data_IF_081953962078
#
_entry.id   IF_081953962078
#
_cell.length_a   1.000
_cell.length_b   1.000
_cell.length_c   1.000
_cell.angle_alpha   90.00
_cell.angle_beta   90.00
_cell.angle_gamma   90.00
#
_symmetry.space_group_name_H-M   'P 1'
#
loop_
_entity.id
_entity.type
_entity.pdbx_description
1 polymer ?
#
# COMPACT_ATOMS: atom_id res chain seq x y z
N UNK A 1 20.71 -13.39 55.80
CA UNK A 1 21.05 -14.05 54.56
C UNK A 1 20.05 -13.64 53.88
N UNK A 2 19.71 -12.95 52.90
CA UNK A 2 18.57 -12.58 51.06
C UNK A 2 18.76 -13.09 50.67
N UNK A 3 18.01 -13.79 50.02
CA UNK A 3 17.96 -14.28 48.62
C UNK A 3 17.21 -13.26 47.64
N UNK A 4 18.36 -13.24 46.68
CA UNK A 4 18.32 -12.42 45.44
C UNK A 4 17.50 -12.86 44.52
N UNK A 5 16.36 -12.13 44.39
CA UNK A 5 15.58 -12.38 43.63
C UNK A 5 16.29 -12.33 41.88
N UNK A 6 15.65 -13.30 41.47
CA UNK A 6 16.32 -13.14 39.52
C UNK A 6 15.62 -12.14 39.10
N UNK A 7 16.15 -10.83 38.27
CA UNK A 7 15.50 -9.76 37.67
C UNK A 7 15.37 -10.58 36.13
N UNK A 8 14.15 -11.03 35.95
CA UNK A 8 13.48 -11.23 34.54
C UNK A 8 13.68 -10.31 33.58
N UNK A 9 14.57 -10.34 32.31
CA UNK A 9 14.93 -9.84 31.46
C UNK A 9 13.57 -9.40 30.60
N UNK A 10 13.80 -8.46 30.02
CA UNK A 10 13.15 -7.94 28.89
C UNK A 10 12.28 -8.52 27.72
N UNK A 11 11.44 -8.96 27.79
CA UNK A 11 10.45 -9.55 26.54
C UNK A 11 11.08 -9.20 25.18
N UNK A 12 11.47 -10.48 24.28
CA UNK A 12 12.66 -10.48 23.76
C UNK A 12 11.46 -9.71 22.66
N UNK A 13 12.16 -8.19 21.43
CA UNK A 13 11.57 -8.07 20.58
C UNK A 13 11.10 -8.82 19.54
N UNK A 14 9.96 -8.87 19.34
CA UNK A 14 9.01 -9.37 18.37
C UNK A 14 10.32 -9.22 17.25
N UNK A 15 10.53 -10.26 16.84
CA UNK A 15 11.02 -10.79 15.49
C UNK A 15 10.30 -10.16 14.39
N UNK A 16 10.18 -9.09 14.08
CA UNK A 16 9.91 -8.43 12.38
C UNK A 16 10.05 -9.86 11.59
N UNK A 17 9.56 -10.99 11.62
CA UNK A 17 9.84 -11.92 10.62
C UNK A 17 9.59 -11.41 8.90
N UNK A 18 10.64 -11.01 8.71
CA UNK A 18 10.83 -10.88 7.24
C UNK A 18 9.61 -11.55 6.44
N UNK A 19 8.38 -11.23 6.46
CA UNK A 19 7.36 -11.84 5.36
C UNK A 19 7.86 -11.21 4.50
N UNK A 20 8.70 -12.17 3.26
CA UNK A 20 9.10 -11.76 1.78
C UNK A 20 8.30 -10.10 1.29
N UNK A 21 9.33 -9.47 1.35
CA UNK A 21 9.03 -8.04 0.67
C UNK A 21 9.37 -8.02 -1.05
N UNK A 22 8.15 -9.16 -1.36
CA UNK A 22 8.21 -9.67 -2.70
C UNK A 22 7.12 -8.73 -3.31
N UNK A 23 7.42 -7.69 -4.53
CA UNK A 23 7.17 -8.00 -5.59
C UNK A 23 4.94 -7.41 -5.51
N UNK A 24 4.75 -6.55 -4.50
CA UNK A 24 3.13 -6.60 -4.92
C UNK A 24 2.81 -5.52 -4.98
N UNK A 25 1.80 -4.86 -5.85
CA UNK A 25 1.31 -4.03 -6.19
C UNK A 25 1.10 -2.64 -5.50
N UNK A 26 1.59 -1.50 -5.83
CA UNK A 26 1.35 -0.57 -4.80
C UNK A 26 -0.07 -0.59 -3.93
N UNK A 27 -0.82 -0.08 -3.08
CA UNK A 27 -2.24 0.19 -3.14
C UNK A 27 -1.75 1.83 -2.53
N UNK A 28 -3.16 2.45 -2.63
CA UNK A 28 -2.75 3.67 -2.59
C UNK A 28 -3.48 3.98 -1.06
N UNK A 29 -2.09 5.21 -0.16
CA UNK A 29 -2.50 5.12 1.08
C UNK A 29 -2.63 6.98 1.33
N UNK A 30 -3.46 7.28 2.43
CA UNK A 30 -3.30 8.52 2.52
C UNK A 30 -2.77 8.69 3.73
N UNK A 31 -1.98 9.24 4.34
CA UNK A 31 -1.02 10.09 5.44
C UNK A 31 -2.41 10.61 6.68
N UNK A 32 -2.21 9.86 8.11
CA UNK A 32 -3.18 10.67 8.54
C UNK A 32 -1.84 11.29 9.49
N UNK A 33 -1.01 11.09 10.17
CA UNK A 33 -0.02 11.65 11.09
C UNK A 33 1.71 10.91 10.51
N UNK A 34 2.75 11.70 10.57
CA UNK A 34 4.01 10.62 10.68
C UNK A 34 4.80 11.54 11.78
N UNK A 35 5.71 10.84 11.97
CA UNK A 35 6.70 11.23 12.94
C UNK A 35 8.11 10.73 12.42
N UNK A 36 8.98 11.46 12.05
CA UNK A 36 9.94 11.55 11.45
C UNK A 36 10.11 10.34 10.27
N UNK A 37 10.47 8.84 10.07
CA UNK A 37 10.60 8.30 8.82
C UNK A 37 8.91 7.33 9.42
N UNK A 38 8.17 7.06 10.00
CA UNK A 38 7.34 6.19 10.59
C UNK A 38 5.93 7.48 10.31
N UNK A 39 4.80 6.61 9.96
CA UNK A 39 3.75 6.87 9.60
C UNK A 39 2.78 6.04 9.89
N UNK A 40 1.29 6.97 9.85
CA UNK A 40 0.01 6.08 10.00
C UNK A 40 -0.57 6.48 8.61
N UNK A 41 -1.62 6.04 7.90
CA UNK A 41 -2.00 6.03 7.01
C UNK A 41 -3.32 5.55 6.97
N UNK A 42 -4.46 5.71 6.16
CA UNK A 42 -5.60 4.84 5.65
C UNK A 42 -5.41 4.15 4.51
N UNK A 43 -5.62 3.38 3.80
CA UNK A 43 -5.68 2.48 2.89
C UNK A 43 -7.40 2.02 2.53
N UNK A 44 -7.64 1.93 1.46
CA UNK A 44 -9.27 0.87 1.18
C UNK A 44 -9.21 -0.48 1.85
N UNK A 45 -8.37 -0.54 2.62
CA UNK A 45 -8.41 -1.89 3.51
C UNK A 45 -8.21 -1.26 4.78
N UNK A 46 -8.35 -0.21 5.43
CA UNK A 46 -8.54 0.68 6.38
C UNK A 46 -7.08 0.71 6.80
N UNK A 47 -7.11 1.29 8.13
CA UNK A 47 -5.72 1.70 8.75
C UNK A 47 -4.59 0.67 8.78
N UNK A 48 -3.49 1.77 8.28
CA UNK A 48 -1.57 0.82 8.55
C UNK A 48 -0.41 1.79 9.22
N UNK A 49 0.62 1.01 9.28
CA UNK A 49 1.87 1.44 9.43
C UNK A 49 2.61 1.46 8.20
N UNK A 50 3.72 2.80 8.12
CA UNK A 50 4.25 3.15 6.92
C UNK A 50 5.60 3.30 7.48
N UNK A 51 6.90 2.67 7.02
CA UNK A 51 7.96 3.25 6.46
C UNK A 51 8.15 4.33 5.47
N UNK A 52 8.31 5.82 5.77
CA UNK A 52 8.87 6.72 4.53
C UNK A 52 10.06 6.56 4.37
N UNK A 53 11.35 5.61 4.54
CA UNK A 53 12.88 5.87 3.81
C UNK A 53 13.00 6.06 2.63
N UNK A 54 12.05 5.49 1.62
CA UNK A 54 12.05 6.10 0.46
C UNK A 54 11.60 7.12 -0.19
N UNK A 55 10.58 7.62 0.65
CA UNK A 55 9.98 9.40 0.13
C UNK A 55 10.38 10.20 0.93
N UNK A 56 10.80 10.30 1.97
CA UNK A 56 11.11 11.01 3.04
C UNK A 56 10.00 11.39 4.28
N UNK A 57 10.21 12.31 5.03
CA UNK A 57 8.75 12.62 5.78
C UNK A 57 8.12 13.15 4.62
N UNK A 58 6.64 12.80 4.86
CA UNK A 58 5.55 13.57 4.61
C UNK A 58 4.18 14.27 5.55
N UNK A 59 3.65 15.05 4.92
CA UNK A 59 2.81 15.34 5.63
C UNK A 59 1.31 14.84 5.58
N UNK A 60 0.69 15.26 7.10
CA UNK A 60 -0.83 14.42 6.53
C UNK A 60 -1.50 14.59 5.68
N UNK A 61 -2.11 14.34 5.18
CA UNK A 61 -2.85 14.43 3.56
C UNK A 61 -2.30 13.66 2.27
N UNK A 62 -1.11 13.92 2.74
CA UNK A 62 -0.59 13.07 1.53
C UNK A 62 -0.66 11.89 1.18
N UNK A 63 -0.51 11.59 -0.41
CA UNK A 63 -0.86 10.06 -1.05
C UNK A 63 0.53 9.73 -1.28
N UNK A 64 0.47 8.09 -0.86
CA UNK A 64 1.51 7.33 -1.41
C UNK A 64 1.25 6.02 -2.27
N UNK A 65 2.07 5.52 -2.54
CA UNK A 65 1.60 4.19 -2.80
C UNK A 65 2.55 3.25 -1.90
N UNK A 66 1.93 2.81 -1.40
CA UNK A 66 2.26 1.25 -0.09
C UNK A 66 2.46 0.27 -0.80
N UNK A 67 3.62 -0.47 -0.29
CA UNK A 67 3.95 -1.90 -0.97
C UNK A 67 4.40 -2.40 0.51
N UNK A 68 4.59 -3.73 1.05
CA UNK A 68 5.26 -4.41 1.63
C UNK A 68 5.66 -3.80 3.36
N UNK A 69 4.72 -2.41 3.59
CA UNK A 69 4.69 -2.02 4.81
C UNK A 69 5.52 -0.54 4.70
N UNK A 70 6.28 -0.41 3.17
CA UNK A 70 6.95 0.65 3.00
C UNK A 70 6.26 1.65 1.85
N UNK A 71 6.37 3.53 2.08
CA UNK A 71 5.46 4.39 1.00
C UNK A 71 6.88 3.83 -0.15
N UNK A 72 6.92 3.96 -1.42
CA UNK A 72 7.51 3.60 -2.62
C UNK A 72 7.25 4.96 -3.47
N UNK A 73 6.04 5.56 -3.48
CA UNK A 73 6.11 6.89 -4.36
C UNK A 73 5.47 8.13 -3.91
N UNK A 74 5.43 8.31 -3.98
CA UNK A 74 4.50 9.95 -3.56
C UNK A 74 3.69 10.00 -4.44
N UNK A 75 1.81 10.11 -4.64
CA UNK A 75 0.95 10.18 -6.06
C UNK A 75 0.36 11.37 -5.40
N UNK A 76 -1.11 11.86 -6.23
CA UNK A 76 -1.82 12.48 -6.25
C UNK A 76 -3.13 12.02 -5.91
N UNK A 77 -3.90 12.95 -5.51
CA UNK A 77 -5.50 12.02 -5.04
C UNK A 77 -6.08 11.90 -6.31
N UNK A 78 -5.71 12.43 -7.38
CA UNK A 78 -6.56 11.71 -8.31
C UNK A 78 -6.27 10.45 -9.24
N UNK A 79 -4.77 10.08 -9.07
CA UNK A 79 -4.13 8.73 -9.21
C UNK A 79 -4.19 7.67 -8.11
N UNK A 80 -4.82 8.49 -7.06
CA UNK A 80 -5.22 7.51 -6.00
C UNK A 80 -6.55 6.72 -6.45
N UNK A 81 -7.54 7.80 -6.76
CA UNK A 81 -8.79 7.11 -6.92
C UNK A 81 -8.74 6.58 -8.13
N UNK A 82 -8.12 6.82 -9.05
CA UNK A 82 -7.88 6.06 -10.60
C UNK A 82 -7.79 4.97 -10.04
N UNK A 83 -6.45 4.35 -9.46
CA UNK A 83 -6.12 3.18 -8.82
C UNK A 83 -6.91 2.17 -8.32
N UNK A 84 -7.45 3.20 -7.06
CA UNK A 84 -8.80 2.52 -6.48
C UNK A 84 -10.12 1.94 -7.08
N UNK A 85 -10.39 2.51 -7.99
CA UNK A 85 -11.55 2.41 -9.26
C UNK A 85 -11.11 1.32 -10.22
N UNK A 86 -9.81 1.38 -10.35
CA UNK A 86 -9.06 0.30 -11.33
C UNK A 86 -9.20 -1.47 -10.43
N UNK A 87 -9.27 -0.83 -9.38
CA UNK A 87 -8.89 -2.38 -8.28
C UNK A 87 -10.48 -2.70 -7.85
N UNK A 88 -11.64 -1.85 -8.05
CA UNK A 88 -12.90 -2.52 -8.00
C UNK A 88 -13.38 -2.59 -9.02
N UNK A 89 -12.99 -2.36 -9.94
CA UNK A 89 -13.35 -2.99 -11.12
C UNK A 89 -13.19 -4.26 -11.45
N UNK A 90 -11.54 -4.85 -10.71
CA UNK A 90 -10.98 -6.03 -11.62
C UNK A 90 -11.64 -7.06 -10.21
N UNK A 91 -11.84 -6.44 -8.56
CA UNK A 91 -12.71 -6.81 -7.80
C UNK A 91 -14.36 -7.64 -8.28
N UNK A 92 -14.91 -6.69 -9.09
CA UNK A 92 -16.51 -6.96 -9.83
C UNK A 92 -15.96 -8.05 -10.84
N UNK A 93 -15.24 -7.88 -11.50
CA UNK A 93 -14.71 -9.03 -12.30
C UNK A 93 -14.54 -10.31 -11.81
N UNK A 94 -13.73 -10.71 -10.76
CA UNK A 94 -13.20 -11.40 -9.88
C UNK A 94 -14.55 -12.35 -9.34
N UNK A 95 -15.48 -11.19 -8.79
CA UNK A 95 -16.74 -11.52 -8.16
C UNK A 95 -17.16 -12.91 -8.91
N UNK A 96 -17.67 -12.55 -10.49
CA UNK A 96 -18.06 -12.44 -11.91
C UNK A 96 -19.43 -11.27 -11.48
N UNK A 97 -19.47 -10.11 -11.68
CA UNK A 97 -20.17 -9.06 -11.37
C UNK A 97 -20.51 -8.01 -13.04
N UNK A 98 -19.24 -8.47 -13.42
CA UNK A 98 -19.22 -8.27 -15.02
C UNK A 98 -19.56 -9.47 -16.24
N UNK A 99 -20.22 -9.15 -17.27
CA UNK A 99 -20.01 -9.98 -17.83
C UNK A 99 -18.57 -10.08 -18.92
N UNK A 100 -18.31 -11.17 -19.12
CA UNK A 100 -17.02 -11.79 -19.71
C UNK A 100 -16.40 -10.81 -20.83
N UNK A 101 -17.33 -10.79 -21.97
CA UNK A 101 -16.98 -9.73 -23.03
C UNK A 101 -17.04 -8.45 -22.72
N UNK A 102 -17.83 -7.85 -21.40
CA UNK A 102 -17.33 -6.98 -21.73
C UNK A 102 -16.12 -6.35 -20.81
N UNK A 103 -15.81 -7.19 -19.70
CA UNK A 103 -14.73 -7.22 -19.23
C UNK A 103 -13.31 -6.89 -20.08
N UNK A 104 -13.34 -8.46 -20.87
CA UNK A 104 -12.50 -8.14 -21.78
C UNK A 104 -12.15 -7.15 -22.55
N UNK A 105 -13.16 -6.47 -23.22
CA UNK A 105 -13.46 -5.27 -24.15
C UNK A 105 -13.07 -3.82 -23.16
N UNK A 106 -12.95 -3.86 -22.16
CA UNK A 106 -12.52 -2.65 -21.41
C UNK A 106 -11.07 -2.75 -21.61
N UNK A 107 -10.59 -3.97 -20.73
CA UNK A 107 -9.43 -4.57 -20.94
C UNK A 107 -8.07 -3.80 -22.10
N UNK A 108 -9.11 -4.47 -23.10
CA UNK A 108 -8.50 -4.24 -24.46
C UNK A 108 -8.41 -2.90 -24.98
N UNK A 109 -9.11 -2.16 -24.53
CA UNK A 109 -9.52 -0.26 -24.84
C UNK A 109 -8.45 0.44 -23.84
N UNK A 110 -8.17 0.12 -22.97
CA UNK A 110 -7.46 0.36 -21.69
C UNK A 110 -5.70 0.20 -22.35
N UNK A 111 -5.32 -1.21 -22.49
CA UNK A 111 -4.24 -1.34 -22.94
C UNK A 111 -3.93 -0.55 -24.44
N UNK A 112 -5.22 -0.70 -25.62
CA UNK A 112 -4.76 0.36 -26.73
C UNK A 112 -4.53 1.78 -26.02
N UNK A 113 -5.28 2.37 -24.97
CA UNK A 113 -4.70 3.48 -24.78
C UNK A 113 -3.55 3.93 -23.75
N UNK A 114 -2.84 2.93 -22.93
CA UNK A 114 -1.72 2.52 -22.55
C UNK A 114 -0.57 2.54 -23.47
N UNK A 115 -0.57 1.47 -24.37
CA UNK A 115 0.24 1.52 -25.67
C UNK A 115 0.75 2.64 -25.97
N UNK A 116 -0.09 3.67 -27.14
CA UNK A 116 -0.46 4.45 -27.42
C UNK A 116 0.25 5.93 -26.85
N UNK A 117 0.62 5.92 -25.57
CA UNK A 117 1.74 6.25 -24.86
C UNK A 117 3.01 5.61 -24.61
N UNK A 118 2.98 4.83 -24.71
CA UNK A 118 4.77 4.11 -24.02
C UNK A 118 5.23 4.02 -25.75
N UNK A 119 5.38 4.74 -27.10
CA UNK A 119 5.96 5.35 -28.13
C UNK A 119 6.66 6.71 -27.99
N UNK A 120 6.79 7.44 -27.01
CA UNK A 120 7.77 8.56 -26.76
C UNK A 120 8.76 8.43 -25.58
#
# INVERSE_FOLDING_TARGET
MPRLTRFSGPPAAASLSSRSQGAGIGLPARIVCAEGLAAQAVTRHGACALGLAHTGPLPAGAWVLASGGAARAVIDSGRARAIDAALDLLDAIARGDLDEALASGCLARYFAIVSRHADI
#
